data_IF_732761167945
#
_entry.id   IF_732761167945
#
_cell.length_a   1.000
_cell.length_b   1.000
_cell.length_c   1.000
_cell.angle_alpha   90.00
_cell.angle_beta   90.00
_cell.angle_gamma   90.00
#
_symmetry.space_group_name_H-M   'P 1'
#
loop_
_entity.id
_entity.type
_entity.pdbx_description
1 polymer ?
#
# COMPACT_ATOMS: atom_id res chain seq x y z
N UNK A 1 12.54 -5.17 -5.17
CA UNK A 1 12.55 -3.50 -4.18
C UNK A 1 13.81 -2.80 -4.95
N UNK A 2 12.84 -1.21 -4.92
CA UNK A 2 13.61 -0.70 -5.31
C UNK A 2 15.19 -0.23 -4.35
N UNK A 3 16.35 -0.20 -4.37
CA UNK A 3 17.33 -0.65 -3.71
C UNK A 3 17.58 0.58 -2.42
N UNK A 4 16.85 1.88 -2.39
CA UNK A 4 16.30 2.77 -1.61
C UNK A 4 15.69 2.48 -0.34
N UNK A 5 14.58 1.03 -0.54
CA UNK A 5 13.68 1.10 0.26
C UNK A 5 13.98 0.04 1.69
N UNK A 6 14.24 -0.43 2.77
CA UNK A 6 14.65 -1.25 3.80
C UNK A 6 13.48 -2.04 3.95
N UNK A 7 13.36 -3.00 4.56
CA UNK A 7 12.33 -3.62 5.17
C UNK A 7 11.93 -3.24 6.38
N UNK A 8 10.60 -2.52 6.31
CA UNK A 8 10.36 -1.98 8.11
C UNK A 8 9.08 -3.29 8.80
N UNK A 9 8.37 -3.83 8.30
CA UNK A 9 7.72 -5.09 8.57
C UNK A 9 7.50 -6.15 7.16
N UNK A 10 7.62 -7.20 8.18
CA UNK A 10 6.67 -8.17 7.19
C UNK A 10 5.64 -9.28 7.59
N UNK A 11 4.65 -9.21 7.39
CA UNK A 11 3.08 -9.36 7.27
C UNK A 11 3.61 -10.75 7.76
N UNK A 12 2.55 -11.66 9.33
CA UNK A 12 2.69 -12.80 10.07
C UNK A 12 2.62 -13.75 9.07
N UNK A 13 1.42 -13.69 8.02
CA UNK A 13 1.14 -14.59 6.99
C UNK A 13 1.79 -14.38 5.55
N UNK A 14 3.15 -13.37 5.68
CA UNK A 14 4.11 -13.61 4.68
C UNK A 14 3.44 -13.15 3.45
N UNK A 15 2.23 -12.19 3.36
CA UNK A 15 1.51 -11.90 2.23
C UNK A 15 1.85 -10.81 1.71
N UNK A 16 2.45 -10.10 2.97
CA UNK A 16 2.53 -8.73 2.86
C UNK A 16 3.92 -8.08 3.41
N UNK A 17 4.89 -6.90 3.15
CA UNK A 17 5.41 -6.35 3.56
C UNK A 17 5.34 -4.87 3.35
N UNK A 18 6.22 -3.85 4.61
CA UNK A 18 6.22 -2.44 4.21
C UNK A 18 7.64 -2.02 4.37
N UNK A 19 8.02 -1.22 3.51
CA UNK A 19 9.34 -0.81 3.71
C UNK A 19 9.59 0.66 3.50
N UNK A 20 11.01 1.47 4.11
CA UNK A 20 10.37 2.41 4.09
C UNK A 20 12.22 3.08 3.76
N UNK A 21 12.42 4.38 3.06
CA UNK A 21 13.20 4.60 2.80
C UNK A 21 13.33 5.59 3.35
N UNK A 22 15.34 5.97 3.28
CA UNK A 22 15.81 6.98 4.23
C UNK A 22 14.76 8.60 4.48
N UNK A 23 14.08 9.16 3.30
CA UNK A 23 13.79 10.19 3.32
C UNK A 23 12.10 10.29 4.07
N UNK A 24 11.91 9.02 4.13
CA UNK A 24 10.59 8.40 5.11
C UNK A 24 9.35 8.11 4.22
N UNK A 25 9.92 7.96 2.53
CA UNK A 25 8.21 7.50 2.24
C UNK A 25 8.42 5.98 2.38
N UNK A 26 6.94 5.63 2.31
CA UNK A 26 6.65 4.20 2.67
C UNK A 26 6.05 2.81 1.50
N UNK A 27 6.42 2.25 1.03
CA UNK A 27 5.98 1.57 0.21
C UNK A 27 5.41 -0.17 0.72
N UNK A 28 4.41 0.39 1.03
CA UNK A 28 3.27 -0.79 1.43
C UNK A 28 3.02 -2.47 -0.02
N UNK A 29 3.95 -3.00 0.63
CA UNK A 29 2.91 -4.31 -0.64
C UNK A 29 2.13 -5.57 0.11
N UNK A 30 0.88 -5.63 -0.16
CA UNK A 30 0.32 -6.93 0.36
C UNK A 30 -0.23 -7.62 -1.44
N UNK A 31 -0.39 -8.90 -1.28
CA UNK A 31 -0.34 -10.21 -2.02
C UNK A 31 -1.67 -11.13 -1.30
N UNK A 32 -2.28 -11.62 -2.01
CA UNK A 32 -3.14 -12.47 -1.32
C UNK A 32 -3.14 -13.91 -2.55
N UNK A 33 -3.86 -14.87 -2.49
CA UNK A 33 -4.17 -15.87 -3.61
C UNK A 33 -5.23 -15.82 -3.82
N UNK A 34 -6.12 -15.46 -4.55
CA UNK A 34 -7.49 -15.11 -5.32
C UNK A 34 -7.31 -15.25 -6.65
N UNK A 35 -8.96 -16.01 -6.50
CA UNK A 35 -9.03 -16.54 -7.86
C UNK A 35 -9.15 -15.31 -8.79
N UNK A 36 -9.07 -15.11 -10.14
CA UNK A 36 -9.17 -14.50 -11.32
C UNK A 36 -10.68 -13.71 -11.56
N UNK A 37 -11.46 -14.25 -11.48
CA UNK A 37 -12.82 -13.57 -11.20
C UNK A 37 -13.18 -12.61 -9.64
N UNK A 38 -11.97 -13.13 -8.87
CA UNK A 38 -12.05 -11.73 -7.43
C UNK A 38 -11.05 -11.01 -7.78
N UNK A 39 -10.07 -11.14 -8.74
CA UNK A 39 -9.06 -10.00 -8.41
C UNK A 39 -9.31 -8.77 -8.23
N UNK A 40 -9.80 -8.41 -9.27
CA UNK A 40 -11.23 -6.63 -9.54
C UNK A 40 -11.48 -6.54 -8.22
N UNK A 41 -12.90 -7.23 -8.04
CA UNK A 41 -13.64 -6.81 -6.36
C UNK A 41 -12.68 -6.78 -5.39
N UNK A 42 -11.99 -7.74 -5.12
CA UNK A 42 -10.26 -7.48 -3.57
C UNK A 42 -10.23 -6.28 -3.81
N UNK A 43 -9.14 -5.93 -5.04
CA UNK A 43 -8.35 -4.87 -5.53
C UNK A 43 -9.12 -3.42 -4.98
N UNK A 44 -10.32 -3.43 -5.55
CA UNK A 44 -11.48 -2.16 -5.41
C UNK A 44 -11.71 -2.31 -3.71
N UNK A 45 -12.46 -3.04 -3.37
CA UNK A 45 -12.05 -3.41 -1.89
C UNK A 45 -11.07 -3.31 -1.09
N UNK A 46 -9.74 -3.13 -1.18
CA UNK A 46 -8.50 -2.58 -0.54
C UNK A 46 -8.73 -1.52 -0.69
N UNK A 47 -8.45 -0.94 -1.84
CA UNK A 47 -8.23 0.69 -2.06
C UNK A 47 -9.55 1.37 -1.45
N UNK A 48 -10.52 0.99 -1.01
CA UNK A 48 -12.26 1.43 -0.27
C UNK A 48 -11.28 1.12 1.35
N UNK A 49 -10.79 0.28 1.60
CA UNK A 49 -10.17 0.05 3.03
C UNK A 49 -9.08 1.37 3.19
N UNK A 50 -8.20 1.25 2.19
CA UNK A 50 -6.80 1.75 2.59
C UNK A 50 -7.23 3.59 2.50
N UNK A 51 -8.47 4.36 1.76
CA UNK A 51 -8.99 5.51 1.95
C UNK A 51 -9.58 5.59 2.69
N UNK A 52 -10.12 4.67 3.79
CA UNK A 52 -10.89 4.86 5.13
C UNK A 52 -9.98 5.04 6.07
N UNK A 53 -8.76 4.15 5.75
CA UNK A 53 -7.68 4.33 7.39
C UNK A 53 -6.56 5.99 6.78
N UNK A 54 -7.37 6.65 5.73
CA UNK A 54 -6.47 7.72 5.76
C UNK A 54 -5.54 7.79 4.82
N UNK A 55 -5.34 6.77 3.79
CA UNK A 55 -4.63 7.43 2.40
C UNK A 55 -5.13 7.70 1.59
N UNK A 56 -4.51 8.60 1.16
CA UNK A 56 -4.65 9.37 -0.38
C UNK A 56 -3.81 9.12 -1.44
N UNK A 57 -4.86 8.29 -2.94
CA UNK A 57 -3.72 8.29 -3.52
C UNK A 57 -3.87 8.68 -4.97
N UNK A 58 -3.11 9.16 -5.17
CA UNK A 58 -2.18 10.20 -5.99
C UNK A 58 -1.98 9.51 -7.48
N UNK A 59 -1.97 8.33 -7.37
CA UNK A 59 -1.98 7.53 -9.02
C UNK A 59 -2.44 6.52 -8.73
N UNK A 60 -3.41 5.54 -9.40
CA UNK A 60 -3.74 4.34 -9.43
C UNK A 60 -4.13 3.40 -10.62
N UNK A 61 -3.35 2.46 -11.45
CA UNK A 61 -3.27 1.90 -12.47
C UNK A 61 -3.89 0.18 -12.24
N UNK A 62 -4.86 -0.05 -12.96
CA UNK A 62 -5.25 -1.50 -13.19
C UNK A 62 -5.15 -2.16 -13.87
N UNK A 63 -4.58 -3.16 -14.14
CA UNK A 63 -3.87 -3.88 -15.38
C UNK A 63 -4.37 -5.66 -15.39
N UNK A 64 -4.76 -6.18 -16.07
CA UNK A 64 -5.33 -7.25 -16.07
C UNK A 64 -4.19 -8.41 -15.10
N UNK A 65 -3.08 -8.08 -15.68
CA UNK A 65 -1.80 -9.08 -14.70
C UNK A 65 -1.57 -8.18 -13.44
N UNK A 66 -2.01 -7.41 -12.76
CA UNK A 66 -2.12 -6.64 -11.38
C UNK A 66 -2.52 -4.98 -11.55
N UNK A 67 -1.82 -4.49 -10.12
CA UNK A 67 -2.40 -3.52 -9.92
C UNK A 67 -0.85 -2.67 -9.87
N UNK A 68 -1.28 -1.32 -9.71
CA UNK A 68 -0.54 -0.46 -9.22
C UNK A 68 -0.97 0.70 -8.64
N UNK A 69 -0.11 0.54 -7.47
CA UNK A 69 -1.05 2.43 -6.46
C UNK A 69 -0.04 2.73 -6.18
N UNK A 70 -0.02 4.71 -6.18
CA UNK A 70 0.84 5.46 -5.12
C UNK A 70 0.01 6.40 -4.31
N UNK A 71 0.02 6.54 -3.38
CA UNK A 71 -0.33 7.36 -2.03
C UNK A 71 0.17 7.73 -1.08
N UNK A 72 -0.52 8.46 0.08
CA UNK A 72 0.74 9.23 0.96
C UNK A 72 -0.55 9.09 1.92
N UNK A 73 -0.23 8.50 3.00
CA UNK A 73 -0.98 8.33 4.30
C UNK A 73 -0.09 9.54 5.66
N UNK A 74 -1.22 10.75 5.49
CA UNK A 74 0.01 11.30 7.12
C UNK A 74 -0.64 11.18 7.91
N UNK A 75 -0.01 10.41 8.86
CA UNK A 75 0.14 10.26 10.47
C UNK A 75 0.02 11.33 11.14
N UNK A 76 -0.82 11.32 12.07
CA UNK A 76 -1.60 12.10 12.68
C UNK A 76 -0.43 13.09 13.94
N UNK A 77 1.01 12.19 13.62
CA UNK A 77 2.09 13.30 14.87
C UNK A 77 2.51 14.14 13.84
N UNK A 78 2.07 14.75 12.79
CA UNK A 78 2.62 15.55 12.03
C UNK A 78 1.44 16.99 12.61
N UNK A 79 0.46 17.30 13.37
CA UNK A 79 -0.74 18.17 13.66
C UNK A 79 0.08 18.54 15.88
N UNK A 80 1.18 18.58 15.86
CA UNK A 80 1.48 18.83 17.25
C UNK A 80 2.37 20.41 16.87
N UNK A 81 2.88 20.80 16.17
CA UNK A 81 3.32 21.81 15.64
C UNK A 81 2.50 22.96 14.83
N UNK A 82 1.59 24.06 15.65
CA UNK A 82 0.79 24.71 14.94
C UNK A 82 0.60 25.47 16.00
#
# INVERSE_FOLDING_TARGET
MPPEFELLHRSKDGDGAAFQSADGALLAVWGTDVAESDFLPQVKKQISQDEKEGWKFIYRRLTRDGQVTRGSKTTRSDMSEA
#
